data_IF_900806738562
#
_entry.id   IF_900806738562
#
_cell.length_a   1.000
_cell.length_b   1.000
_cell.length_c   1.000
_cell.angle_alpha   90.00
_cell.angle_beta   90.00
_cell.angle_gamma   90.00
#
_symmetry.space_group_name_H-M   'P 1'
#
loop_
_entity.id
_entity.type
_entity.pdbx_description
1 polymer ?
#
# COMPACT_ATOMS: atom_id res chain seq x y z
N UNK A 1 -6.64 10.05 -6.05
CA UNK A 1 -6.12 9.97 -7.12
C UNK A 1 -7.11 10.92 -7.87
N UNK A 2 -9.02 10.96 -8.09
CA UNK A 2 -9.20 12.00 -8.95
C UNK A 2 -8.47 13.60 -8.83
N UNK A 3 -8.10 13.90 -7.91
CA UNK A 3 -7.75 15.46 -7.27
C UNK A 3 -6.36 15.37 -8.24
N UNK A 4 -5.72 14.08 -8.36
CA UNK A 4 -4.22 14.13 -8.84
C UNK A 4 -4.36 14.56 -10.26
N UNK A 5 -5.20 13.39 -10.83
CA UNK A 5 -6.00 13.42 -12.49
C UNK A 5 -6.02 15.08 -12.47
N UNK A 6 -7.03 15.62 -12.18
CA UNK A 6 -7.70 17.16 -11.91
C UNK A 6 -6.86 17.89 -11.96
N UNK A 7 -5.72 18.06 -11.62
CA UNK A 7 -4.57 18.91 -11.16
C UNK A 7 -4.18 18.76 -12.91
N UNK A 8 -3.34 17.95 -12.97
CA UNK A 8 -2.93 17.00 -14.12
C UNK A 8 -3.51 18.13 -15.46
N UNK A 9 -4.82 18.27 -15.52
CA UNK A 9 -6.33 18.37 -16.66
C UNK A 9 -6.00 20.23 -16.19
N UNK A 10 -5.65 20.98 -15.35
CA UNK A 10 -5.67 22.29 -14.66
C UNK A 10 -4.31 22.60 -15.74
N UNK A 11 -3.34 21.94 -15.93
CA UNK A 11 -2.03 22.20 -16.39
C UNK A 11 -0.72 22.55 -15.53
N UNK A 12 -1.08 21.47 -14.06
CA UNK A 12 -0.13 21.55 -13.35
C UNK A 12 1.30 20.33 -13.69
N UNK A 13 2.51 21.15 -13.77
CA UNK A 13 3.58 20.34 -14.43
C UNK A 13 3.74 19.27 -13.25
N UNK A 14 4.46 17.81 -13.93
CA UNK A 14 5.01 16.65 -12.73
C UNK A 14 5.78 17.14 -11.67
N UNK A 15 7.08 18.42 -11.75
CA UNK A 15 7.77 18.88 -11.14
C UNK A 15 6.65 19.49 -9.72
N UNK A 16 5.77 20.69 -10.19
CA UNK A 16 5.41 21.19 -9.15
C UNK A 16 4.48 19.90 -8.45
N UNK A 17 3.85 18.98 -9.13
CA UNK A 17 2.98 18.36 -8.39
C UNK A 17 4.16 17.04 -7.48
N UNK A 18 5.31 17.10 -7.59
CA UNK A 18 5.98 16.05 -7.05
C UNK A 18 6.51 17.17 -5.72
N UNK A 19 7.02 18.02 -5.95
CA UNK A 19 7.27 19.22 -4.89
C UNK A 19 6.09 19.73 -3.89
N UNK A 20 5.16 19.70 -4.70
CA UNK A 20 4.15 20.87 -3.75
C UNK A 20 2.80 20.42 -3.46
N UNK A 21 2.59 19.37 -3.80
CA UNK A 21 1.69 18.62 -3.76
C UNK A 21 -0.04 18.89 -2.65
N UNK A 22 0.92 18.68 -1.51
CA UNK A 22 -0.34 19.31 -0.32
C UNK A 22 -1.04 20.38 -0.69
N UNK A 23 -0.32 21.44 -1.60
CA UNK A 23 -1.06 23.13 -1.55
C UNK A 23 -1.91 22.86 -2.96
N UNK A 24 -0.95 21.83 -4.09
CA UNK A 24 -1.72 21.71 -4.92
C UNK A 24 -3.05 21.10 -4.93
N UNK A 25 -2.92 19.85 -4.20
CA UNK A 25 -4.09 19.35 -3.17
C UNK A 25 -5.32 20.14 -3.06
N UNK A 26 -4.76 20.80 -2.29
CA UNK A 26 -5.96 22.30 -1.21
C UNK A 26 -6.57 22.95 -2.25
N UNK A 27 -5.69 23.47 -2.83
CA UNK A 27 -6.12 24.52 -4.29
C UNK A 27 -7.35 23.90 -5.02
N UNK A 28 -6.80 22.45 -5.37
CA UNK A 28 -7.96 22.25 -6.62
C UNK A 28 -9.22 21.57 -5.95
N UNK A 29 -9.20 21.46 -4.62
CA UNK A 29 -10.14 21.04 -3.74
C UNK A 29 -10.98 22.29 -3.65
N UNK A 30 -10.63 23.54 -3.30
CA UNK A 30 -11.40 24.53 -3.39
C UNK A 30 -11.49 25.19 -4.22
N UNK A 31 -10.58 25.34 -5.35
CA UNK A 31 -11.17 26.02 -6.62
C UNK A 31 -12.32 25.78 -7.61
N UNK A 32 -12.48 24.02 -7.65
CA UNK A 32 -13.28 22.84 -7.64
C UNK A 32 -14.56 22.81 -6.87
N UNK A 33 -14.52 23.32 -5.69
CA UNK A 33 -15.53 22.88 -4.99
C UNK A 33 -15.70 21.33 -4.68
N UNK A 34 -14.68 20.67 -4.46
CA UNK A 34 -14.98 19.43 -4.50
C UNK A 34 -15.14 18.41 -2.63
N UNK A 35 -15.99 17.97 -2.61
CA UNK A 35 -16.33 17.22 -1.82
C UNK A 35 -15.54 15.90 -1.22
N UNK A 36 -14.69 15.85 -0.28
CA UNK A 36 -13.33 14.98 -0.25
C UNK A 36 -14.15 13.37 -0.25
N UNK A 37 -15.52 13.50 0.90
CA UNK A 37 -16.17 12.08 0.97
C UNK A 37 -17.03 11.78 -0.12
N UNK A 38 -17.41 12.95 -0.87
CA UNK A 38 -18.38 12.53 -1.96
C UNK A 38 -17.45 11.68 -2.88
N UNK A 39 -16.74 11.98 -3.15
CA UNK A 39 -15.09 11.61 -4.19
C UNK A 39 -15.20 10.66 -3.83
N UNK A 40 -14.63 9.97 -3.08
CA UNK A 40 -14.37 9.04 -1.96
C UNK A 40 -15.33 7.74 -2.33
N UNK A 41 -16.53 8.34 -1.97
CA UNK A 41 -18.42 7.65 -2.18
C UNK A 41 -17.76 7.16 -3.50
N UNK A 42 -18.05 8.26 -4.60
CA UNK A 42 -18.33 8.00 -6.05
C UNK A 42 -17.18 7.45 -6.91
N UNK A 43 -15.84 6.87 -6.40
CA UNK A 43 -14.83 6.32 -6.92
C UNK A 43 -14.90 4.99 -6.59
N UNK A 44 -15.77 4.60 -5.18
CA UNK A 44 -16.06 3.22 -4.97
C UNK A 44 -16.82 2.78 -5.65
N UNK A 45 -18.07 3.95 -5.63
CA UNK A 45 -19.40 2.89 -6.70
C UNK A 45 -19.33 3.05 -7.62
N UNK A 46 -18.51 3.63 -8.53
CA UNK A 46 -17.86 3.01 -10.00
C UNK A 46 -16.94 2.02 -10.09
N UNK A 47 -16.22 1.63 -9.01
CA UNK A 47 -15.17 0.67 -8.82
C UNK A 47 -16.32 -0.46 -8.71
N UNK A 48 -17.01 -0.59 -8.27
CA UNK A 48 -18.70 -1.36 -7.82
C UNK A 48 -19.27 -1.86 -8.95
N UNK A 49 -20.00 -1.04 -9.59
CA UNK A 49 -20.27 -0.96 -10.65
C UNK A 49 -19.77 -1.92 -11.45
N UNK A 50 -18.56 -1.65 -11.75
CA UNK A 50 -17.61 -2.17 -13.03
C UNK A 50 -17.18 -3.57 -12.41
N UNK A 51 -16.98 -3.99 -11.22
CA UNK A 51 -17.03 -4.92 -11.09
C UNK A 51 -18.23 -5.76 -11.06
N UNK A 52 -19.14 -5.69 -10.89
CA UNK A 52 -20.41 -6.22 -11.00
C UNK A 52 -21.09 -6.51 -12.43
N UNK A 53 -20.44 -5.37 -13.53
CA UNK A 53 -20.99 -5.36 -14.94
C UNK A 53 -19.92 -6.29 -15.70
N UNK A 54 -18.46 -6.17 -15.55
CA UNK A 54 -17.63 -6.87 -16.09
C UNK A 54 -15.95 -6.51 -15.26
N UNK A 55 -16.23 -7.53 -14.91
CA UNK A 55 -15.27 -7.81 -13.57
C UNK A 55 -14.09 -8.37 -14.38
N UNK A 56 -13.56 -8.99 -15.90
CA UNK A 56 -12.81 -9.37 -16.63
C UNK A 56 -12.03 -7.78 -17.01
N UNK A 57 -12.63 -7.14 -17.75
CA UNK A 57 -12.13 -5.23 -18.29
C UNK A 57 -11.51 -4.83 -17.04
N UNK A 58 -11.83 -5.10 -15.67
CA UNK A 58 -11.76 -4.17 -14.40
C UNK A 58 -10.37 -4.64 -13.81
N UNK A 59 -10.46 -6.02 -14.15
CA UNK A 59 -8.66 -6.77 -13.43
C UNK A 59 -7.65 -6.99 -14.78
N UNK A 60 -8.41 -6.40 -16.10
CA UNK A 60 -6.94 -6.29 -17.17
C UNK A 60 -6.42 -4.92 -17.31
N UNK A 61 -7.07 -3.98 -15.83
CA UNK A 61 -6.67 -2.66 -16.35
C UNK A 61 -5.24 -2.63 -14.53
N UNK A 62 -4.92 -3.86 -14.09
CA UNK A 62 -4.41 -4.30 -12.99
C UNK A 62 -3.53 -4.93 -13.22
N UNK A 63 -1.78 -4.92 -13.08
CA UNK A 63 -0.85 -5.58 -13.49
C UNK A 63 -0.08 -5.63 -12.07
N UNK A 64 0.11 -6.88 -11.44
CA UNK A 64 1.35 -7.13 -10.31
C UNK A 64 2.47 -6.70 -10.51
N UNK A 65 3.25 -6.01 -9.71
CA UNK A 65 5.41 -6.28 -10.16
C UNK A 65 5.69 -7.13 -10.26
N UNK A 66 6.47 -7.40 -11.50
CA UNK A 66 7.35 -8.89 -11.74
C UNK A 66 7.94 -9.18 -11.01
N UNK A 67 7.66 -10.54 -10.49
CA UNK A 67 8.42 -11.69 -9.63
C UNK A 67 7.59 -11.44 -8.29
N UNK A 68 6.47 -10.54 -8.31
CA UNK A 68 5.49 -10.33 -6.65
C UNK A 68 4.47 -11.46 -6.16
N UNK A 69 3.94 -11.88 -7.39
CA UNK A 69 3.02 -13.49 -7.49
C UNK A 69 3.75 -14.66 -6.80
N UNK A 70 4.63 -14.89 -7.78
CA UNK A 70 6.10 -15.82 -7.49
C UNK A 70 6.44 -16.08 -6.03
N UNK A 71 6.45 -14.88 -5.71
CA UNK A 71 7.64 -14.87 -4.86
C UNK A 71 6.07 -15.02 -3.65
N UNK A 72 5.32 -14.48 -3.36
CA UNK A 72 4.46 -14.09 -1.99
C UNK A 72 3.93 -16.27 -2.06
N UNK A 73 4.01 -16.22 -3.18
CA UNK A 73 3.24 -18.20 -3.29
C UNK A 73 4.35 -18.89 -2.62
N UNK A 74 5.12 -18.70 -3.06
CA UNK A 74 6.85 -19.40 -2.23
C UNK A 74 6.95 -19.11 -0.73
N UNK A 75 6.63 -17.87 -0.42
CA UNK A 75 6.29 -17.53 1.03
C UNK A 75 5.27 -17.78 1.87
N UNK A 76 4.31 -18.14 1.57
CA UNK A 76 2.91 -18.56 1.52
C UNK A 76 3.02 -20.03 2.21
N UNK A 77 3.92 -20.82 1.66
CA UNK A 77 3.82 -22.11 2.25
C UNK A 77 5.12 -22.27 3.44
N UNK A 78 5.86 -21.34 3.69
CA UNK A 78 7.05 -20.98 4.92
C UNK A 78 6.58 -20.26 5.83
N UNK A 79 5.67 -19.64 5.91
CA UNK A 79 5.47 -18.04 6.48
C UNK A 79 3.80 -17.66 6.31
N UNK A 80 2.95 -17.07 7.37
CA UNK A 80 2.04 -16.71 7.45
C UNK A 80 1.83 -15.05 6.91
N UNK A 81 1.65 -15.20 5.54
CA UNK A 81 1.06 -14.01 4.84
C UNK A 81 0.08 -12.94 5.47
N UNK A 82 0.10 -11.71 5.66
CA UNK A 82 -0.67 -10.79 6.25
C UNK A 82 -1.35 -9.98 5.05
N UNK A 83 -2.22 -9.30 4.66
CA UNK A 83 -2.36 -8.01 3.64
C UNK A 83 -3.12 -7.47 4.70
N UNK A 84 -2.34 -5.60 4.90
CA UNK A 84 -3.04 -4.84 5.62
C UNK A 84 -3.42 -3.60 4.48
N UNK A 85 -4.18 -2.98 4.32
CA UNK A 85 -4.49 -2.22 2.86
C UNK A 85 -5.51 -1.32 3.26
N UNK A 86 -5.64 -0.09 2.74
CA UNK A 86 -6.67 0.62 2.68
C UNK A 86 -7.72 0.13 1.69
N UNK A 87 -7.85 0.21 0.82
CA UNK A 87 -9.09 -0.73 -0.02
C UNK A 87 -9.45 -1.82 0.67
N UNK A 88 -10.84 -1.69 -0.43
CA UNK A 88 -11.76 -3.01 -0.02
C UNK A 88 -11.78 -4.26 0.08
N UNK A 89 -11.64 -4.96 1.10
CA UNK A 89 -11.12 -6.19 0.60
C UNK A 89 -11.65 -7.27 -0.24
N UNK A 90 -12.49 -7.00 -0.78
CA UNK A 90 -13.24 -7.60 -1.72
C UNK A 90 -12.57 -7.31 -3.47
N UNK A 91 -11.81 -6.51 -3.55
CA UNK A 91 -11.05 -5.76 -4.58
C UNK A 91 -9.75 -6.54 -4.52
N UNK A 92 -9.27 -6.90 -3.75
CA UNK A 92 -8.16 -7.13 -2.93
C UNK A 92 -8.14 -8.94 -3.31
N UNK A 93 -8.98 -9.39 -2.83
CA UNK A 93 -9.52 -10.79 -3.28
C UNK A 93 -9.75 -11.12 -4.67
N UNK A 94 -10.36 -10.38 -5.38
CA UNK A 94 -10.36 -10.32 -6.72
C UNK A 94 -8.71 -10.39 -7.77
N UNK A 95 -8.35 -9.44 -7.62
CA UNK A 95 -6.83 -9.72 -7.66
C UNK A 95 -6.33 -10.40 -7.83
N UNK A 96 -5.88 -11.19 -6.68
CA UNK A 96 -5.42 -12.16 -5.91
C UNK A 96 -5.83 -13.23 -6.66
N UNK A 97 -6.89 -13.71 -6.39
CA UNK A 97 -7.67 -14.94 -7.21
C UNK A 97 -7.41 -14.84 -8.39
N UNK A 98 -7.16 -13.83 -9.13
CA UNK A 98 -7.23 -13.80 -10.56
C UNK A 98 -5.51 -14.16 -10.70
N UNK A 99 -4.52 -14.14 -10.09
CA UNK A 99 -3.13 -14.56 -9.98
C UNK A 99 -3.07 -15.88 -9.40
N UNK A 100 -4.34 -16.19 -8.83
CA UNK A 100 -3.66 -17.95 -8.40
C UNK A 100 -3.20 -17.56 -7.18
N UNK A 101 -3.73 -16.46 -6.35
CA UNK A 101 -3.32 -16.56 -4.96
C UNK A 101 -4.24 -16.28 -3.98
N UNK A 102 -4.25 -17.20 -2.96
CA UNK A 102 -5.30 -17.04 -1.94
C UNK A 102 -4.55 -16.76 -0.80
N UNK A 103 -5.53 -15.89 -0.44
CA UNK A 103 -5.18 -14.89 1.32
C UNK A 103 -6.66 -15.34 2.33
N UNK A 104 -6.64 -16.20 3.25
CA UNK A 104 -7.28 -16.12 4.13
C UNK A 104 -8.09 -15.10 4.80
N UNK A 105 -9.24 -15.09 4.80
CA UNK A 105 -9.88 -13.97 5.58
C UNK A 105 -9.42 -13.24 7.00
N UNK A 106 -8.74 -14.20 7.86
CA UNK A 106 -8.63 -13.69 8.85
C UNK A 106 -7.14 -12.90 9.07
N UNK A 107 -6.58 -13.21 7.51
CA UNK A 107 -5.31 -12.53 7.27
C UNK A 107 -5.46 -11.17 6.12
N UNK A 108 -6.40 -10.97 5.74
CA UNK A 108 -6.62 -9.75 4.95
C UNK A 108 -7.76 -8.82 5.62
N UNK A 109 -6.84 -7.53 5.98
CA UNK A 109 -7.70 -6.43 6.66
C UNK A 109 -7.62 -5.47 5.80
N UNK A 110 -8.69 -4.96 4.74
CA UNK A 110 -8.90 -3.98 4.41
C UNK A 110 -9.87 -2.83 4.73
N UNK A 111 -10.35 -1.74 3.92
CA UNK A 111 -10.94 -0.47 4.28
C UNK A 111 -11.74 -0.79 5.26
N UNK A 112 -12.63 -2.13 4.74
CA UNK A 112 -14.25 -2.51 5.50
C UNK A 112 -13.94 -2.61 7.16
N UNK A 113 -12.43 -3.43 7.60
CA UNK A 113 -12.03 -3.30 8.87
C UNK A 113 -12.11 -2.62 9.61
N UNK A 114 -12.33 -1.20 9.21
CA UNK A 114 -12.09 0.03 9.63
C UNK A 114 -11.07 0.57 10.89
N UNK A 115 -9.93 -0.36 10.60
CA UNK A 115 -9.34 -0.46 11.64
C UNK A 115 -7.65 -0.15 10.96
N UNK A 116 -7.06 1.17 12.18
CA UNK A 116 -5.56 1.42 11.82
C UNK A 116 -4.59 0.26 11.53
N UNK A 117 -3.78 0.44 10.82
CA UNK A 117 -2.34 -0.67 10.73
C UNK A 117 -1.70 -0.60 12.01
N UNK A 118 -1.38 -0.12 12.98
CA UNK A 118 -0.79 0.15 14.08
C UNK A 118 -1.40 -0.60 14.99
N UNK A 119 -2.90 -0.77 14.88
CA UNK A 119 -4.06 -1.47 15.79
C UNK A 119 -3.60 -2.97 14.95
N UNK A 120 -3.87 -2.77 14.22
CA UNK A 120 -3.89 -4.46 13.24
C UNK A 120 -2.77 -5.36 13.33
N UNK A 121 -1.48 -4.05 13.16
CA UNK A 121 -0.26 -4.68 13.86
C UNK A 121 -0.08 -5.52 15.44
N UNK A 122 -0.53 -4.72 16.37
CA UNK A 122 -1.22 -4.75 17.78
C UNK A 122 -1.53 -6.10 17.74
N UNK A 123 -2.49 -6.41 17.04
CA UNK A 123 -3.19 -8.13 17.24
C UNK A 123 -2.53 -8.88 16.81
N UNK A 124 -1.82 -8.62 15.35
CA UNK A 124 -0.81 -9.94 15.22
C UNK A 124 0.50 -10.37 15.87
N UNK A 125 0.80 -9.38 16.57
CA UNK A 125 1.73 -9.27 17.23
C UNK A 125 1.42 -10.02 18.61
N UNK A 126 0.19 -10.52 19.13
CA UNK A 126 -0.63 -10.98 20.78
C UNK A 126 -0.55 -12.73 19.94
N UNK A 127 -0.48 -12.82 18.67
CA UNK A 127 -1.58 -14.14 17.95
C UNK A 127 -0.07 -14.75 16.94
N UNK A 128 0.96 -14.30 17.30
CA UNK A 128 2.12 -14.47 16.23
C UNK A 128 3.31 -14.61 17.12
N UNK A 129 3.87 -16.12 16.91
CA UNK A 129 5.32 -16.20 17.67
C UNK A 129 6.23 -15.74 17.07
N UNK A 130 6.40 -15.35 15.57
CA UNK A 130 7.41 -15.22 14.78
C UNK A 130 7.72 -13.37 14.86
N UNK A 131 8.87 -12.58 14.59
CA UNK A 131 9.04 -11.37 14.42
C UNK A 131 8.06 -11.25 13.08
N UNK A 132 7.62 -9.42 13.18
CA UNK A 132 6.84 -9.33 11.98
C UNK A 132 7.45 -8.40 10.93
N UNK A 133 7.66 -8.41 9.87
CA UNK A 133 8.15 -7.88 8.92
C UNK A 133 7.31 -7.01 8.10
N UNK A 134 7.17 -6.11 8.44
CA UNK A 134 5.78 -5.12 7.52
C UNK A 134 6.62 -4.20 6.49
N UNK A 135 6.04 -4.64 5.24
CA UNK A 135 6.40 -3.87 4.19
C UNK A 135 5.23 -2.76 3.68
N UNK A 136 6.26 -1.69 3.02
CA UNK A 136 5.08 -0.60 2.85
C UNK A 136 5.65 0.40 1.94
N UNK A 137 4.84 0.96 0.73
CA UNK A 137 5.72 1.69 -0.46
C UNK A 137 5.33 2.90 0.53
N UNK A 138 4.02 3.78 1.77
CA UNK A 138 4.36 5.05 1.91
C UNK A 138 5.03 5.14 3.16
N UNK A 139 5.93 5.89 2.77
CA UNK A 139 6.96 6.15 4.69
C UNK A 139 6.31 6.91 5.36
N UNK A 140 5.40 7.65 5.56
CA UNK A 140 4.36 8.28 5.95
C UNK A 140 3.80 7.45 7.30
N UNK A 141 3.36 6.18 6.73
CA UNK A 141 3.13 5.03 7.59
C UNK A 141 3.41 4.49 8.19
N UNK A 142 5.32 4.16 7.68
CA UNK A 142 6.11 3.71 8.36
C UNK A 142 6.53 4.44 9.70
N UNK A 143 6.65 5.78 9.95
CA UNK A 143 6.56 6.61 10.78
C UNK A 143 6.17 6.47 11.37
N UNK A 144 4.60 6.65 11.00
CA UNK A 144 3.74 6.24 12.50
C UNK A 144 3.67 5.10 12.76
N UNK A 145 3.56 4.23 12.47
CA UNK A 145 4.41 2.86 13.00
C UNK A 145 5.65 2.72 14.05
N UNK A 146 6.52 3.43 13.15
CA UNK A 146 8.07 3.68 14.17
C UNK A 146 7.42 4.51 15.43
N UNK A 147 6.56 5.58 15.64
CA UNK A 147 6.13 6.05 16.87
C UNK A 147 5.93 5.37 17.94
N UNK A 148 5.04 4.20 17.08
CA UNK A 148 4.35 3.49 18.42
C UNK A 148 5.79 2.48 19.35
N UNK A 149 5.76 2.78 20.62
CA UNK A 149 6.56 2.22 21.54
C UNK A 149 5.99 0.84 21.43
N UNK A 150 5.17 0.22 21.74
CA UNK A 150 4.82 -0.73 21.56
C UNK A 150 5.06 -1.97 20.04
N UNK A 151 5.01 -1.33 19.36
CA UNK A 151 5.65 -1.41 18.01
C UNK A 151 7.40 -2.11 17.79
N UNK A 152 8.18 -1.49 18.61
CA UNK A 152 9.73 -1.32 18.10
C UNK A 152 10.23 -2.77 17.80
N UNK A 153 9.41 -4.09 18.10
CA UNK A 153 10.34 -4.96 17.39
C UNK A 153 9.65 -5.08 15.92
N UNK A 154 8.84 -4.79 15.22
CA UNK A 154 8.41 -5.06 13.97
C UNK A 154 9.29 -4.57 12.92
N UNK A 155 9.93 -5.38 12.24
CA UNK A 155 10.75 -4.59 10.97
C UNK A 155 10.12 -3.72 10.20
N UNK A 156 10.74 -2.88 10.04
CA UNK A 156 10.40 -1.86 8.61
C UNK A 156 10.52 -1.75 7.34
N UNK A 157 9.78 -2.43 6.47
CA UNK A 157 10.39 -2.41 5.08
C UNK A 157 9.57 -1.03 4.22
N UNK A 158 10.26 -0.01 3.33
CA UNK A 158 9.92 0.94 3.06
C UNK A 158 10.15 -0.08 1.19
N UNK A 159 9.28 -0.61 0.91
CA UNK A 159 9.11 -0.95 -0.99
C UNK A 159 9.22 0.00 -1.52
N UNK A 160 10.31 0.68 -2.25
CA UNK A 160 10.77 1.75 -3.13
C UNK A 160 10.29 1.62 -4.59
N UNK A 161 9.66 0.61 -4.86
CA UNK A 161 8.54 0.15 -6.36
C UNK A 161 7.11 0.96 -6.57
N UNK A 162 6.85 1.27 -5.47
CA UNK A 162 5.50 2.22 -5.42
C UNK A 162 5.49 3.59 -5.03
N UNK A 163 4.53 4.20 -4.69
CA UNK A 163 3.96 5.67 -4.43
C UNK A 163 5.16 6.60 -3.65
N UNK A 164 6.48 6.02 -3.43
CA UNK A 164 7.49 6.98 -2.65
C UNK A 164 8.13 7.70 -3.55
N UNK A 165 8.40 8.68 -3.48
CA UNK A 165 9.66 9.95 -4.52
C UNK A 165 11.06 9.44 -3.53
N UNK A 166 11.83 9.89 -4.62
CA UNK A 166 13.41 10.12 -4.41
C UNK A 166 14.20 10.60 -3.18
N UNK A 167 13.14 11.52 -2.42
CA UNK A 167 13.40 12.21 -1.05
C UNK A 167 12.86 11.38 -0.17
N UNK A 168 11.35 10.71 -0.30
CA UNK A 168 11.34 9.89 0.88
C UNK A 168 12.34 8.63 0.87
N UNK A 169 13.14 8.00 -0.27
CA UNK A 169 13.68 6.99 -0.16
C UNK A 169 14.55 7.24 0.75
N UNK A 170 15.58 8.88 0.15
CA UNK A 170 16.58 9.23 1.06
C UNK A 170 16.60 9.21 2.84
N UNK A 171 14.66 9.72 2.83
CA UNK A 171 14.76 9.66 3.59
C UNK A 171 14.52 8.21 4.41
N UNK A 172 14.63 7.79 4.19
CA UNK A 172 14.25 6.33 4.99
C UNK A 172 15.93 5.38 5.20
N UNK A 173 16.86 5.48 3.47
CA UNK A 173 18.17 5.58 3.68
C UNK A 173 18.61 6.08 5.19
N UNK A 174 18.52 6.93 5.43
CA UNK A 174 19.02 7.58 6.77
C UNK A 174 17.87 7.29 8.48
N UNK A 175 17.22 6.84 7.76
CA UNK A 175 16.35 6.01 9.26
C UNK A 175 16.81 4.78 9.79
N UNK A 176 17.42 4.73 11.05
CA UNK A 176 17.76 3.56 11.23
C UNK A 176 16.84 2.00 11.74
N UNK A 177 15.69 2.40 11.37
CA UNK A 177 14.58 1.41 11.80
C UNK A 177 14.29 1.12 10.24
N UNK A 178 13.75 2.07 9.73
CA UNK A 178 13.42 1.72 8.30
C UNK A 178 14.53 1.03 7.22
N UNK A 179 13.87 -0.20 6.65
CA UNK A 179 14.57 -0.67 5.75
C UNK A 179 14.36 0.04 4.33
N UNK A 180 14.92 0.33 3.15
CA UNK A 180 14.63 0.42 2.22
C UNK A 180 14.69 -0.84 1.67
N UNK A 181 13.76 -1.72 0.95
CA UNK A 181 13.62 -2.68 0.56
C UNK A 181 13.31 -2.29 -1.39
N UNK A 182 14.81 -2.77 -1.87
CA UNK A 182 14.19 -3.28 -3.67
C UNK A 182 13.30 -3.87 -3.95
N UNK A 183 12.32 -3.87 -5.06
CA UNK A 183 11.61 -5.10 -6.26
C UNK A 183 12.27 -6.15 -6.18
N UNK A 184 13.41 -5.85 -6.44
CA UNK A 184 14.87 -6.88 -6.92
C UNK A 184 15.46 -7.60 -5.48
N UNK A 185 15.47 -6.61 -4.49
CA UNK A 185 15.86 -7.51 -3.36
C UNK A 185 14.27 -8.36 -2.82
N UNK A 186 13.30 -7.68 -2.58
CA UNK A 186 12.30 -9.09 -2.25
C UNK A 186 12.14 -9.68 -2.99
N UNK A 187 12.36 -10.04 -4.25
CA UNK A 187 12.57 -11.63 -4.84
C UNK A 187 13.68 -12.24 -4.38
N UNK A 188 14.61 -11.79 -3.80
CA UNK A 188 15.86 -13.06 -3.42
C UNK A 188 15.20 -13.46 -1.90
N UNK A 189 16.46 -14.30 -0.76
CA UNK A 189 15.83 -14.66 0.31
C UNK A 189 15.74 -13.66 1.26
N UNK A 190 15.39 -14.35 2.22
CA UNK A 190 15.26 -13.23 3.51
C UNK A 190 16.56 -12.37 3.81
N UNK A 191 17.41 -13.33 4.01
CA UNK A 191 18.87 -12.92 4.30
C UNK A 191 19.26 -11.68 3.13
N UNK A 192 18.98 -11.47 2.38
CA UNK A 192 19.01 -10.51 1.38
C UNK A 192 18.62 -9.03 1.12
N UNK A 193 17.38 -9.09 2.40
CA UNK A 193 16.81 -8.24 2.46
C UNK A 193 16.86 -6.92 3.27
N UNK A 194 18.22 -7.24 4.55
CA UNK A 194 18.59 -6.91 5.11
C UNK A 194 20.41 -6.31 5.02
N UNK A 195 20.32 -6.78 3.39
CA UNK A 195 21.90 -6.26 2.91
C UNK A 195 21.58 -4.66 1.88
N UNK A 196 21.90 -3.83 2.73
CA UNK A 196 22.05 -2.44 2.43
C UNK A 196 23.14 -2.20 1.63
#
# INVERSE_FOLDING_TARGET
MPVLLRAILKGFSEEAILQNWPNIRDRVVVEDDLNPKMLATQVDAVRDRWLNSDLESWLALHTFYEGVIPKLQALSEQLPIVIITTKESRFVKALLQQAGLQIPDDRLFGKDCRRPKAETLRQLKTTSPTPIWFIEDRLATLQTIKQQRDLTDIALFLGDWGYNTQQQQQAANRDPRIHRLSLAQFGQEFSGWLQS
#
